data_IF_075848214253
#
_entry.id   IF_075848214253
#
_cell.length_a   1.000
_cell.length_b   1.000
_cell.length_c   1.000
_cell.angle_alpha   90.00
_cell.angle_beta   90.00
_cell.angle_gamma   90.00
#
_symmetry.space_group_name_H-M   'P 1'
#
loop_
_entity.id
_entity.type
_entity.pdbx_description
1 polymer ?
#
# COMPACT_ATOMS: atom_id res chain seq x y z
N UNK A 1 6.61 1.20 23.32
CA UNK A 1 5.01 0.39 22.18
C UNK A 1 5.68 0.85 21.05
N UNK A 2 5.88 -0.23 20.00
CA UNK A 2 6.40 -0.42 18.83
C UNK A 2 5.45 0.99 17.59
N UNK A 3 6.61 1.71 17.15
CA UNK A 3 6.37 2.81 16.19
C UNK A 3 5.51 2.27 15.04
N UNK A 4 5.64 0.44 14.53
CA UNK A 4 4.92 0.14 13.79
C UNK A 4 3.21 -0.12 14.05
N UNK A 5 2.56 0.56 15.26
CA UNK A 5 1.49 0.04 15.48
C UNK A 5 0.84 1.92 15.59
N UNK A 6 1.22 2.63 15.19
CA UNK A 6 0.83 4.33 14.70
C UNK A 6 0.65 4.67 13.13
N UNK A 7 -0.54 4.18 12.86
CA UNK A 7 -0.25 4.13 11.73
C UNK A 7 0.25 5.95 11.23
N UNK A 8 -0.62 6.89 11.55
CA UNK A 8 0.20 8.38 11.39
C UNK A 8 1.38 8.66 11.43
N UNK A 9 1.96 8.01 12.35
CA UNK A 9 3.69 7.89 12.61
C UNK A 9 4.04 7.24 11.17
N UNK A 10 3.54 6.21 10.48
CA UNK A 10 4.45 5.57 9.38
C UNK A 10 3.99 6.95 8.36
N UNK A 11 2.90 6.91 8.19
CA UNK A 11 2.76 7.83 7.10
C UNK A 11 3.42 9.25 7.55
N UNK A 12 3.53 10.20 8.45
CA UNK A 12 4.33 10.93 8.61
C UNK A 12 5.82 10.69 8.44
N UNK A 13 6.33 9.19 8.42
CA UNK A 13 7.58 8.92 7.81
C UNK A 13 7.77 8.76 6.64
N UNK A 14 6.66 8.13 5.86
CA UNK A 14 6.85 7.44 4.81
C UNK A 14 6.65 9.46 4.18
N UNK A 15 5.94 10.31 3.84
CA UNK A 15 6.07 11.42 3.52
C UNK A 15 7.47 12.07 3.56
N UNK A 16 8.31 12.24 4.73
CA UNK A 16 9.15 12.87 5.04
C UNK A 16 10.86 12.06 4.18
N UNK A 17 10.12 11.12 3.98
CA UNK A 17 11.30 9.95 3.13
C UNK A 17 10.92 10.45 2.06
N UNK A 18 10.32 10.41 1.03
CA UNK A 18 9.65 10.60 0.22
C UNK A 18 9.72 12.06 -0.82
N UNK A 19 9.62 13.36 0.42
CA UNK A 19 9.82 14.47 0.02
C UNK A 19 11.56 14.52 0.17
N UNK A 20 12.56 13.97 0.92
CA UNK A 20 13.53 14.00 0.80
C UNK A 20 13.86 13.69 -0.26
N UNK A 21 13.64 12.65 -0.51
CA UNK A 21 13.85 11.42 -1.92
C UNK A 21 13.78 12.18 -3.26
N UNK A 22 12.79 13.06 -2.93
CA UNK A 22 12.24 13.61 -4.40
C UNK A 22 13.33 14.72 -4.61
N UNK A 23 13.92 15.25 -3.41
CA UNK A 23 14.40 16.52 -3.37
C UNK A 23 16.19 16.02 -4.21
N UNK A 24 16.19 14.82 -3.42
CA UNK A 24 17.47 14.34 -4.18
C UNK A 24 17.66 13.39 -5.92
N UNK A 25 16.76 13.90 -6.52
CA UNK A 25 16.15 13.27 -7.91
C UNK A 25 15.62 11.63 -7.51
N UNK A 26 15.31 11.35 -7.14
CA UNK A 26 14.46 9.97 -6.38
C UNK A 26 13.11 10.03 -6.85
N UNK A 27 12.80 10.72 -7.68
CA UNK A 27 11.28 10.49 -8.10
C UNK A 27 10.07 9.29 -7.89
N UNK A 28 10.62 8.25 -8.13
CA UNK A 28 10.17 6.86 -7.93
C UNK A 28 9.45 6.25 -6.74
N UNK A 29 10.23 7.30 -5.71
CA UNK A 29 10.20 6.88 -4.05
C UNK A 29 9.08 6.84 -3.45
N UNK A 30 7.88 7.56 -3.74
CA UNK A 30 6.09 7.54 -3.80
C UNK A 30 6.18 5.57 -3.80
N UNK A 31 6.55 5.47 -5.20
CA UNK A 31 6.52 3.78 -4.98
C UNK A 31 6.32 2.81 -3.72
N UNK A 32 8.20 2.49 -3.73
CA UNK A 32 8.42 1.64 -2.80
C UNK A 32 8.20 2.49 -1.37
N UNK A 33 7.88 3.16 -1.14
CA UNK A 33 7.30 3.90 0.53
C UNK A 33 5.77 3.29 0.43
N UNK A 34 4.73 3.13 -0.61
CA UNK A 34 3.78 2.70 -0.76
C UNK A 34 3.89 1.22 -0.89
N UNK A 35 4.80 0.42 -1.18
CA UNK A 35 4.69 -0.78 -1.41
C UNK A 35 5.34 -1.22 0.42
N UNK A 36 6.49 -0.49 0.89
CA UNK A 36 6.09 -0.94 2.55
C UNK A 36 5.20 -0.58 2.91
N UNK A 37 4.22 0.33 3.15
CA UNK A 37 2.89 0.52 3.78
C UNK A 37 2.15 0.03 3.47
N UNK A 38 1.87 -0.97 2.63
CA UNK A 38 0.83 -1.93 1.50
C UNK A 38 1.24 -3.48 2.03
N UNK A 39 3.03 -3.03 2.70
CA UNK A 39 2.84 -4.38 3.74
C UNK A 39 2.99 -4.62 5.10
N UNK A 40 2.76 -3.26 5.53
CA UNK A 40 3.01 -3.44 6.87
C UNK A 40 1.66 -3.16 7.54
N UNK A 41 0.67 -2.36 6.68
CA UNK A 41 -0.69 -1.39 7.35
C UNK A 41 -1.75 -3.29 6.37
N UNK A 42 -2.00 -3.59 7.84
CA UNK A 42 -2.76 -4.53 7.41
C UNK A 42 -4.38 -4.81 6.71
N UNK A 43 -5.00 -3.91 6.53
CA UNK A 43 -6.19 -3.46 5.79
C UNK A 43 -5.86 -2.37 4.52
N UNK A 44 -6.16 -2.98 3.46
CA UNK A 44 -6.25 -2.52 1.99
C UNK A 44 -6.84 -1.39 2.03
N UNK A 45 -8.01 -1.20 2.43
CA UNK A 45 -8.56 -0.08 2.54
C UNK A 45 -8.37 1.17 2.69
N UNK A 46 -7.14 0.94 4.03
CA UNK A 46 -6.14 2.02 4.72
C UNK A 46 -4.99 2.31 4.24
N UNK A 47 -4.31 1.47 3.66
CA UNK A 47 -2.86 1.49 2.81
C UNK A 47 -3.06 2.07 1.68
N UNK A 48 -3.99 1.88 0.82
CA UNK A 48 -3.97 2.61 -0.26
C UNK A 48 -4.47 3.48 -0.69
N UNK A 49 -5.57 4.57 0.32
CA UNK A 49 -5.64 5.80 0.30
C UNK A 49 -4.35 6.53 1.26
N UNK A 50 -3.70 5.95 1.78
CA UNK A 50 -2.89 6.32 2.61
C UNK A 50 -0.95 6.63 1.66
N UNK A 51 -1.42 5.18 0.92
CA UNK A 51 -0.26 5.42 0.01
C UNK A 51 -0.24 6.69 -1.24
N UNK A 52 -1.65 6.45 -1.35
CA UNK A 52 -2.48 7.54 -2.30
C UNK A 52 -1.55 9.21 -1.63
N UNK A 53 -1.88 9.50 -0.63
CA UNK A 53 -1.98 10.78 0.44
C UNK A 53 -0.38 10.91 0.31
N UNK A 54 0.40 9.51 0.48
CA UNK A 54 1.74 10.25 0.86
C UNK A 54 2.30 10.73 -0.71
N UNK A 55 2.02 9.87 -1.49
CA UNK A 55 2.33 10.62 -3.28
C UNK A 55 1.62 11.83 -3.76
N UNK A 56 0.85 11.90 -3.12
CA UNK A 56 0.14 13.59 -3.32
C UNK A 56 0.71 14.05 -2.51
N UNK A 57 1.11 14.45 -1.24
CA UNK A 57 2.06 15.45 -0.49
C UNK A 57 3.06 15.57 -1.47
N UNK A 58 4.12 14.15 -1.90
CA UNK A 58 5.32 14.16 -1.86
C UNK A 58 5.34 15.02 -3.50
N UNK A 59 4.62 15.07 -4.14
CA UNK A 59 4.40 15.87 -5.09
C UNK A 59 4.21 17.33 -5.00
N UNK A 60 2.97 17.43 -4.29
CA UNK A 60 2.69 18.64 -4.04
C UNK A 60 3.60 19.81 -3.27
N UNK A 61 4.62 19.01 -2.31
CA UNK A 61 4.70 19.95 -1.48
C UNK A 61 6.41 20.43 -2.00
N UNK A 62 6.86 20.02 -3.19
CA UNK A 62 8.12 21.04 -4.11
C UNK A 62 7.62 21.58 -4.60
N UNK A 63 6.28 20.89 -5.61
CA UNK A 63 6.02 22.52 -6.41
C UNK A 63 5.38 23.43 -5.49
N UNK A 64 4.82 23.64 -4.29
CA UNK A 64 4.09 24.58 -3.37
C UNK A 64 5.80 25.69 -3.43
N UNK A 65 6.50 24.56 -2.89
CA UNK A 65 7.94 25.33 -2.58
C UNK A 65 8.39 26.08 -3.61
N UNK A 66 8.31 26.08 -4.73
CA UNK A 66 8.84 26.42 -6.40
C UNK A 66 8.09 27.19 -6.97
N UNK A 67 7.09 27.34 -6.38
CA UNK A 67 5.75 28.23 -6.71
C UNK A 67 5.91 29.78 -5.62
N UNK A 68 6.37 29.52 -4.85
CA UNK A 68 6.78 30.55 -3.39
C UNK A 68 7.96 31.01 -3.70
N UNK A 69 8.65 30.64 -4.29
CA UNK A 69 10.33 30.70 -4.89
C UNK A 69 10.28 31.64 -6.16
N UNK A 70 9.81 30.82 -7.29
CA UNK A 70 10.18 30.97 -7.92
C UNK A 70 8.86 31.59 -8.94
N UNK A 71 7.70 30.99 -8.93
CA UNK A 71 6.50 31.38 -9.23
C UNK A 71 6.54 29.95 -10.84
N UNK A 72 5.58 29.04 -10.32
CA UNK A 72 5.51 27.72 -11.44
C UNK A 72 4.86 28.21 -12.74
N UNK A 73 4.05 29.64 -12.73
CA UNK A 73 3.53 29.86 -14.37
C UNK A 73 4.51 29.78 -15.76
N UNK A 74 5.14 30.91 -15.50
CA UNK A 74 6.44 30.89 -16.64
C UNK A 74 6.39 29.50 -16.84
N UNK A 75 7.33 28.28 -15.80
CA UNK A 75 7.71 27.20 -16.62
C UNK A 75 6.00 25.99 -16.76
N UNK A 76 5.17 25.83 -16.20
CA UNK A 76 4.57 25.81 -16.40
C UNK A 76 3.23 26.12 -18.06
N UNK A 77 3.55 27.11 -18.18
CA UNK A 77 3.10 27.94 -19.44
C UNK A 77 4.40 26.98 -20.69
N UNK A 78 5.39 27.00 -20.35
CA UNK A 78 6.55 26.75 -20.97
C UNK A 78 6.30 24.98 -21.59
N UNK A 79 6.01 24.29 -20.62
CA UNK A 79 5.80 22.86 -20.48
C UNK A 79 4.48 22.67 -21.27
N UNK A 80 2.92 23.09 -20.88
CA UNK A 80 2.29 23.20 -21.32
C UNK A 80 2.15 23.61 -23.24
N UNK A 81 2.98 24.76 -23.41
CA UNK A 81 3.33 25.05 -25.21
C UNK A 81 3.96 23.58 -25.44
N UNK A 82 5.15 22.75 -24.81
CA UNK A 82 5.86 21.87 -25.57
C UNK A 82 4.65 20.68 -25.88
N UNK A 83 3.66 20.23 -25.49
CA UNK A 83 2.62 19.42 -25.00
C UNK A 83 1.63 20.08 -25.62
N UNK A 84 2.02 21.09 -26.39
CA UNK A 84 0.51 21.07 -27.56
C UNK A 84 -0.27 21.84 -26.67
N UNK A 85 -0.83 21.93 -25.48
CA UNK A 85 -1.85 22.51 -24.64
C UNK A 85 -1.94 24.00 -24.04
N UNK A 86 -1.66 24.82 -25.21
CA UNK A 86 -1.60 26.17 -25.44
C UNK A 86 -3.00 26.77 -24.61
N UNK A 87 -2.55 27.68 -23.51
CA UNK A 87 -3.29 28.72 -22.27
C UNK A 87 -3.83 27.42 -21.24
N UNK A 88 -3.49 26.06 -21.14
CA UNK A 88 -3.67 25.47 -20.27
C UNK A 88 -3.02 24.86 -19.40
N UNK A 89 -2.04 25.52 -18.78
CA UNK A 89 -0.86 25.86 -18.22
C UNK A 89 -0.78 24.87 -16.86
N UNK A 90 -2.70 24.77 -16.00
CA UNK A 90 -2.16 24.38 -15.20
C UNK A 90 -2.25 22.54 -15.20
N UNK A 91 -2.48 22.14 -16.75
CA UNK A 91 -2.86 20.71 -16.86
C UNK A 91 -1.28 20.00 -16.81
N UNK A 92 -0.06 20.30 -17.10
CA UNK A 92 1.06 19.73 -16.59
C UNK A 92 1.08 19.62 -14.90
N UNK A 93 0.92 20.66 -14.37
CA UNK A 93 0.92 20.34 -13.07
C UNK A 93 -0.35 19.55 -12.16
N UNK A 94 -1.39 19.73 -12.70
CA UNK A 94 -1.95 18.44 -12.21
C UNK A 94 -1.97 17.33 -12.81
N UNK A 95 -0.90 17.06 -14.37
CA UNK A 95 -0.56 15.44 -14.49
C UNK A 95 0.56 15.07 -13.28
N UNK A 96 1.67 15.87 -12.77
CA UNK A 96 2.24 15.86 -11.95
C UNK A 96 2.13 15.27 -10.82
N UNK A 97 0.75 16.01 -10.10
CA UNK A 97 0.39 15.67 -8.87
C UNK A 97 -0.25 14.33 -9.04
N UNK A 98 -1.08 13.66 -10.16
CA UNK A 98 -1.66 12.77 -10.29
C UNK A 98 -0.70 11.35 -10.60
N UNK A 99 0.05 11.94 -11.67
CA UNK A 99 1.29 10.93 -11.64
C UNK A 99 2.21 10.40 -10.16
N UNK A 100 2.29 11.06 -9.11
CA UNK A 100 2.94 11.13 -7.66
C UNK A 100 1.92 10.27 -7.05
N UNK A 101 0.35 10.53 -7.37
CA UNK A 101 -0.48 10.03 -6.38
C UNK A 101 -0.82 8.66 -6.67
N UNK A 102 -1.14 8.47 -7.72
CA UNK A 102 -0.97 6.97 -8.70
C UNK A 102 0.17 6.29 -8.04
N UNK A 103 1.23 6.53 -8.14
CA UNK A 103 2.40 5.67 -7.80
C UNK A 103 2.71 5.63 -6.43
N UNK A 104 2.15 6.06 -5.45
CA UNK A 104 2.41 6.08 -4.03
C UNK A 104 0.54 5.14 -4.19
N UNK A 105 -0.70 4.74 -4.93
CA UNK A 105 -1.39 4.01 -4.53
C UNK A 105 -1.19 2.98 -5.04
N UNK A 106 -0.28 2.91 -6.37
CA UNK A 106 0.16 1.31 -7.12
C UNK A 106 1.45 0.68 -5.72
N UNK A 107 2.11 1.35 -5.25
CA UNK A 107 3.31 0.64 -4.50
C UNK A 107 2.08 -0.21 -3.57
N UNK A 108 1.27 1.07 -2.65
CA UNK A 108 0.16 0.79 -1.79
C UNK A 108 -0.70 -0.72 -2.32
N UNK A 109 -1.42 -0.62 -2.98
CA UNK A 109 -1.93 -1.65 -3.64
C UNK A 109 -0.97 -3.07 -4.03
N UNK A 110 0.35 -3.03 -4.53
CA UNK A 110 1.28 -3.65 -4.87
C UNK A 110 1.55 -5.06 -3.40
N UNK A 111 1.91 -3.95 -2.72
CA UNK A 111 2.43 -4.60 -1.15
C UNK A 111 1.05 -5.27 -0.83
N UNK A 112 -0.13 -4.41 -0.74
CA UNK A 112 -1.22 -5.31 -0.16
C UNK A 112 -1.73 -6.85 -0.74
N UNK A 113 -1.73 -6.44 -1.97
CA UNK A 113 -1.69 -7.59 -3.05
C UNK A 113 -0.66 -9.06 -2.44
N UNK A 114 0.50 -8.37 -2.06
CA UNK A 114 1.54 -9.79 -1.82
C UNK A 114 1.78 -10.08 -1.03
N UNK A 115 0.77 -9.60 0.09
CA UNK A 115 0.63 -10.16 1.38
C UNK A 115 -0.48 -11.25 1.40
N UNK A 116 -1.78 -11.35 0.30
CA UNK A 116 -2.59 -11.96 0.35
C UNK A 116 -1.29 -13.30 -0.63
N UNK A 117 -0.63 -13.46 -1.06
CA UNK A 117 -0.04 -14.49 -1.78
C UNK A 117 0.81 -15.10 -0.66
N UNK A 118 1.52 -14.45 0.34
CA UNK A 118 2.60 -14.83 0.93
C UNK A 118 1.62 -16.67 1.48
N UNK A 119 2.20 -17.40 1.62
CA UNK A 119 2.16 -18.88 2.17
C UNK A 119 1.57 -18.63 3.61
N UNK A 120 0.22 -18.44 3.77
CA UNK A 120 -0.38 -18.36 5.31
C UNK A 120 0.42 -19.54 5.91
N UNK A 121 1.22 -19.50 7.10
CA UNK A 121 2.18 -21.04 7.65
C UNK A 121 1.25 -21.48 7.69
N UNK A 122 1.21 -22.83 7.52
CA UNK A 122 0.20 -23.83 7.95
C UNK A 122 0.13 -23.89 9.15
N UNK A 123 -1.45 -23.69 9.81
CA UNK A 123 -1.48 -23.81 11.32
C UNK A 123 -0.86 -25.42 11.39
N UNK A 124 -0.63 -26.09 12.34
CA UNK A 124 -0.51 -27.73 12.48
C UNK A 124 -1.45 -27.78 12.98
N UNK A 125 -2.21 -28.93 12.07
CA UNK A 125 -3.27 -29.11 11.93
C UNK A 125 -3.11 -30.97 13.84
N UNK A 126 -3.48 -29.57 14.55
CA UNK A 126 -3.36 -30.38 15.89
C UNK A 126 -4.27 -31.34 16.23
N UNK A 127 -3.90 -32.80 15.75
CA UNK A 127 -4.32 -33.63 16.56
C UNK A 127 -5.86 -34.11 16.61
N UNK A 128 -6.14 -34.16 15.59
CA UNK A 128 -7.95 -34.94 15.29
C UNK A 128 -7.68 -36.52 14.99
N UNK A 129 -6.38 -37.18 15.51
CA UNK A 129 -6.90 -38.36 15.66
C UNK A 129 -7.46 -38.97 16.45
N UNK A 130 -8.54 -39.10 15.95
CA UNK A 130 -10.02 -39.97 16.44
C UNK A 130 -9.17 -40.99 16.07
N UNK A 131 -8.51 -41.95 17.12
CA UNK A 131 -8.28 -43.13 17.08
C UNK A 131 -9.72 -44.18 16.44
N UNK A 132 -9.62 -44.95 15.52
CA UNK A 132 -10.74 -45.98 15.20
C UNK A 132 -10.94 -46.95 16.11
N UNK A 133 -12.04 -46.86 16.75
CA UNK A 133 -12.82 -47.71 17.51
C UNK A 133 -13.03 -48.54 16.43
N UNK A 134 -12.22 -50.02 16.63
CA UNK A 134 -13.22 -51.18 15.74
C UNK A 134 -14.39 -51.84 16.48
N UNK A 135 -14.76 -51.33 15.13
CA UNK A 135 -16.37 -52.40 15.32
C UNK A 135 -15.97 -54.09 15.71
N UNK A 136 -16.73 -54.32 16.80
CA UNK A 136 -16.83 -55.60 17.27
C UNK A 136 -18.21 -56.03 17.87
N UNK A 137 -19.00 -56.17 17.01
CA UNK A 137 -20.55 -57.18 17.33
C UNK A 137 -20.26 -58.03 17.74
N UNK A 138 -19.97 -58.46 18.86
CA UNK A 138 -20.55 -60.16 19.08
C UNK A 138 -21.91 -60.21 18.92
N UNK A 139 -22.72 -60.96 17.52
CA UNK A 139 -23.26 -61.72 17.69
C UNK A 139 -23.14 -62.90 18.18
N UNK A 140 -24.10 -62.49 19.91
CA UNK A 140 -24.45 -63.61 20.65
C UNK A 140 -24.84 -63.30 21.75
N UNK A 141 -25.80 -62.95 21.97
CA UNK A 141 -26.84 -62.93 23.13
C UNK A 141 -28.37 -62.97 23.13
N UNK A 142 -28.71 -63.78 22.10
CA UNK A 142 -30.22 -64.39 21.78
C UNK A 142 -30.33 -65.58 22.59
N UNK A 143 -29.44 -65.91 24.17
CA UNK A 143 -29.89 -67.14 25.04
C UNK A 143 -29.19 -67.22 26.51
N UNK A 144 -30.23 -65.69 26.75
CA UNK A 144 -30.54 -65.65 27.95
C UNK A 144 -31.60 -64.61 28.45
N UNK A 145 -32.70 -65.03 29.26
CA UNK A 145 -33.71 -64.17 30.35
C UNK A 145 -34.69 -63.26 28.99
N UNK A 146 -35.19 -63.98 28.95
CA UNK A 146 -36.52 -63.62 28.57
C UNK A 146 -37.91 -64.50 28.16
#
# INVERSE_FOLDING_TARGET
MSLLRRPPVLIALGVVISVAALYLGAWWMPFPVGLSLGLVVPRARFSIPAGAAIGLIAWTAPLVGEQVQYGLGPAATSIAAIMGLTGAADLPVALTIVVGTLLGASGAWLGSAGRALAPRGAKPEVGRSRASEPSLEPASEKAALR
#
